data_IF_620867177615
#
_entry.id   IF_620867177615
#
_cell.length_a   1.000
_cell.length_b   1.000
_cell.length_c   1.000
_cell.angle_alpha   90.00
_cell.angle_beta   90.00
_cell.angle_gamma   90.00
#
_symmetry.space_group_name_H-M   'P 1'
#
loop_
_entity.id
_entity.type
_entity.pdbx_description
1 polymer ?
#
# COMPACT_ATOMS: atom_id res chain seq x y z
N UNK A 1 -36.72 34.53 40.29
CA UNK A 1 -36.15 34.74 39.09
C UNK A 1 -35.06 34.48 38.50
N UNK A 2 -34.16 34.81 39.71
CA UNK A 2 -32.80 34.41 39.68
C UNK A 2 -32.08 32.98 39.64
N UNK A 3 -33.14 32.17 39.87
CA UNK A 3 -32.66 30.68 40.52
C UNK A 3 -32.67 29.85 38.98
N UNK A 4 -33.71 29.76 38.05
CA UNK A 4 -33.35 30.16 36.61
C UNK A 4 -32.47 29.90 35.90
N UNK A 5 -32.20 31.21 35.82
CA UNK A 5 -30.27 31.57 35.13
C UNK A 5 -29.00 30.73 35.40
N UNK A 6 -28.97 30.65 37.05
CA UNK A 6 -27.97 30.06 37.46
C UNK A 6 -27.50 28.50 37.09
N UNK A 7 -28.64 27.73 36.78
CA UNK A 7 -28.87 26.12 36.23
C UNK A 7 -28.10 26.30 34.81
N UNK A 8 -28.61 27.62 34.00
CA UNK A 8 -28.41 27.08 32.52
C UNK A 8 -27.07 28.08 32.41
N UNK A 9 -26.16 28.32 33.67
CA UNK A 9 -25.34 28.85 32.94
C UNK A 9 -23.50 27.23 33.02
N UNK A 10 -24.76 26.37 34.04
CA UNK A 10 -23.42 25.11 34.95
C UNK A 10 -23.97 24.25 33.60
N UNK A 11 -24.97 24.04 32.84
CA UNK A 11 -24.49 23.56 31.38
C UNK A 11 -23.97 23.70 29.91
N UNK A 12 -23.66 24.66 30.24
CA UNK A 12 -22.81 25.51 28.78
C UNK A 12 -21.34 24.89 29.35
N UNK A 13 -20.65 24.94 29.90
CA UNK A 13 -19.77 23.81 30.47
C UNK A 13 -18.97 23.02 30.27
N UNK A 14 -18.66 21.79 29.36
CA UNK A 14 -17.94 20.88 28.86
C UNK A 14 -18.95 20.03 27.92
N UNK A 15 -19.22 20.84 27.21
CA UNK A 15 -19.09 20.06 25.49
C UNK A 15 -18.41 19.89 24.79
N UNK A 16 -16.84 19.87 24.98
CA UNK A 16 -15.84 19.56 24.33
C UNK A 16 -16.60 18.91 23.09
N UNK A 17 -16.34 19.58 21.63
CA UNK A 17 -16.89 18.91 20.80
C UNK A 17 -16.03 17.34 20.53
N UNK A 18 -16.48 16.42 21.36
CA UNK A 18 -15.93 14.69 20.98
C UNK A 18 -15.73 14.52 19.59
N UNK A 19 -14.60 15.26 18.79
CA UNK A 19 -13.91 14.86 17.12
C UNK A 19 -13.73 13.35 17.14
N UNK A 20 -14.44 12.65 17.36
CA UNK A 20 -14.70 11.31 16.64
C UNK A 20 -14.45 10.71 15.53
N UNK A 21 -12.99 11.71 15.01
CA UNK A 21 -12.73 11.24 13.55
C UNK A 21 -13.58 9.60 13.11
N UNK A 22 -14.05 9.66 12.99
CA UNK A 22 -15.02 8.07 12.17
C UNK A 22 -13.25 7.72 11.37
N UNK A 23 -13.68 6.30 11.09
CA UNK A 23 -12.38 5.83 11.02
C UNK A 23 -12.66 5.63 9.58
N UNK A 24 -11.89 5.69 8.36
CA UNK A 24 -12.40 5.90 7.13
C UNK A 24 -12.49 4.00 6.40
N UNK A 25 -13.13 3.90 5.06
CA UNK A 25 -13.73 2.13 4.92
C UNK A 25 -12.12 1.32 4.94
N UNK A 26 -11.09 1.92 4.80
CA UNK A 26 -9.75 1.20 5.06
C UNK A 26 -9.41 0.84 6.72
N UNK A 27 -9.72 1.43 7.09
CA UNK A 27 -9.06 1.28 8.52
C UNK A 27 -10.41 0.35 9.22
N UNK A 28 -11.76 0.31 8.80
CA UNK A 28 -13.06 -0.31 9.48
C UNK A 28 -12.20 -1.70 8.33
N UNK A 29 -12.11 -2.15 7.58
CA UNK A 29 -12.37 -3.01 7.15
C UNK A 29 -11.19 -3.97 6.95
N UNK A 30 -9.90 -3.23 6.70
CA UNK A 30 -8.70 -3.69 6.04
C UNK A 30 -7.49 -3.68 7.41
N UNK A 31 -6.83 -4.55 7.32
CA UNK A 31 -5.72 -4.83 8.14
C UNK A 31 -4.29 -4.38 7.48
N UNK A 32 -3.44 -3.50 7.77
CA UNK A 32 -2.26 -3.22 6.84
C UNK A 32 -1.36 -3.91 6.98
N UNK A 33 -0.45 -4.67 6.23
CA UNK A 33 0.77 -5.19 6.36
C UNK A 33 1.80 -4.90 5.30
N UNK A 34 2.64 -4.76 5.39
CA UNK A 34 4.08 -4.19 4.79
C UNK A 34 4.85 -5.27 4.27
N UNK A 35 5.56 -4.74 3.14
CA UNK A 35 6.84 -5.59 2.83
C UNK A 35 8.00 -4.75 2.15
N UNK A 36 8.95 -4.62 2.71
CA UNK A 36 10.18 -4.01 2.33
C UNK A 36 10.93 -4.09 1.34
N UNK A 37 11.82 -3.59 0.69
CA UNK A 37 12.88 -3.99 -0.04
C UNK A 37 12.91 -4.82 -1.00
N UNK A 38 11.49 -5.32 -1.36
CA UNK A 38 11.52 -6.54 -2.67
C UNK A 38 12.64 -6.41 -3.41
N UNK A 39 12.94 -7.85 -3.40
CA UNK A 39 14.04 -7.99 -4.50
C UNK A 39 15.51 -7.52 -4.17
N UNK A 40 15.43 -6.86 -2.90
CA UNK A 40 16.56 -6.37 -2.71
C UNK A 40 16.65 -4.82 -3.03
N UNK A 41 15.86 -4.29 -3.83
CA UNK A 41 15.81 -2.44 -4.05
C UNK A 41 15.13 -1.56 -3.29
N UNK A 42 16.18 -0.81 -2.60
CA UNK A 42 15.65 0.00 -1.83
C UNK A 42 14.63 1.33 -2.15
N UNK A 43 14.04 1.33 -1.10
CA UNK A 43 12.37 1.93 -1.69
C UNK A 43 11.19 1.72 -2.81
N UNK A 44 11.50 -0.14 -2.64
CA UNK A 44 10.66 -0.94 -3.42
C UNK A 44 9.60 -1.78 -2.34
N UNK A 45 8.95 -0.37 -1.51
CA UNK A 45 8.16 -1.24 -0.60
C UNK A 45 6.66 -1.20 -0.91
N UNK A 46 6.39 -1.94 -0.61
CA UNK A 46 4.19 -2.36 -0.93
C UNK A 46 3.69 -2.83 0.24
N UNK A 47 2.51 -1.99 0.43
CA UNK A 47 1.29 -2.11 1.45
C UNK A 47 0.57 -3.33 0.59
N UNK A 48 -0.12 -4.36 1.82
CA UNK A 48 -1.24 -5.01 1.23
C UNK A 48 -2.56 -4.75 2.44
N UNK A 49 -3.03 -4.62 1.72
CA UNK A 49 -4.80 -4.04 2.82
C UNK A 49 -5.56 -5.56 2.64
N UNK A 50 -5.21 -6.55 4.14
CA UNK A 50 -5.92 -7.12 3.89
C UNK A 50 -7.47 -7.14 4.51
N UNK A 51 -8.54 -7.83 4.11
CA UNK A 51 -9.52 -7.80 4.21
C UNK A 51 -10.49 -8.99 5.03
N UNK A 52 -10.85 -8.81 6.06
CA UNK A 52 -11.94 -10.18 6.68
C UNK A 52 -12.16 -10.88 5.82
N UNK A 53 -12.50 -11.28 4.56
CA UNK A 53 -12.84 -12.25 3.67
C UNK A 53 -12.11 -12.45 2.43
N UNK A 54 -10.77 -11.97 3.37
CA UNK A 54 -8.45 -12.92 3.06
C UNK A 54 -8.43 -12.69 1.27
N UNK A 55 -9.04 -11.56 1.37
CA UNK A 55 -8.70 -10.53 -0.16
C UNK A 55 -7.88 -9.51 -0.04
N UNK A 56 -6.61 -9.93 -0.55
CA UNK A 56 -5.20 -9.29 -0.38
C UNK A 56 -5.42 -7.82 -1.48
N UNK A 57 -5.43 -6.72 -1.37
CA UNK A 57 -5.04 -5.79 -2.27
C UNK A 57 -3.97 -4.87 -1.77
N UNK A 58 -3.24 -5.42 -3.31
CA UNK A 58 -1.50 -4.63 -3.40
C UNK A 58 -1.53 -3.28 -4.00
N UNK A 59 -0.87 -2.38 -3.14
CA UNK A 59 -0.88 -0.90 -2.96
C UNK A 59 0.65 -0.83 -2.73
N UNK A 60 1.15 0.46 -3.02
CA UNK A 60 2.36 1.01 -2.33
C UNK A 60 2.44 1.41 -1.28
N UNK A 61 3.56 1.00 -0.59
CA UNK A 61 3.68 1.76 0.86
C UNK A 61 4.20 3.00 1.00
N UNK A 62 4.24 3.76 2.20
CA UNK A 62 4.59 5.46 1.91
C UNK A 62 6.04 5.27 1.58
N UNK A 63 6.55 4.73 2.22
CA UNK A 63 8.06 4.82 1.52
C UNK A 63 8.61 4.65 0.23
N UNK A 64 7.78 3.79 -0.31
CA UNK A 64 7.85 3.38 -1.50
C UNK A 64 8.73 5.00 -2.86
N UNK A 65 9.13 4.53 -3.28
CA UNK A 65 10.02 5.70 -3.93
C UNK A 65 8.97 6.41 -5.16
N UNK A 66 8.13 5.63 -5.68
CA UNK A 66 7.26 6.52 -6.39
C UNK A 66 6.13 7.64 -5.46
N UNK A 67 5.87 6.98 -3.89
CA UNK A 67 4.91 8.25 -2.82
C UNK A 67 6.01 9.27 -2.55
N UNK A 68 7.16 8.88 -2.09
CA UNK A 68 8.05 9.37 -1.23
C UNK A 68 8.53 10.35 -1.70
N UNK A 69 8.96 10.38 -3.24
CA UNK A 69 9.70 11.38 -4.18
C UNK A 69 8.35 12.18 -4.97
N UNK A 70 6.57 11.67 -4.88
CA UNK A 70 6.19 12.50 -5.49
C UNK A 70 6.02 11.99 -7.05
N UNK A 71 6.09 10.96 -7.63
CA UNK A 71 6.90 10.69 -9.20
C UNK A 71 5.47 11.36 -9.57
N UNK A 72 5.76 11.92 -10.77
CA UNK A 72 4.85 11.74 -11.74
C UNK A 72 4.48 10.78 -13.04
N UNK A 73 3.73 10.00 -12.79
CA UNK A 73 3.37 8.65 -13.25
C UNK A 73 2.96 9.06 -14.97
N UNK A 74 3.76 8.14 -15.63
CA UNK A 74 3.08 8.82 -16.96
C UNK A 74 2.75 7.82 -17.66
N UNK A 75 2.22 6.10 -17.37
CA UNK A 75 1.82 4.91 -18.17
C UNK A 75 1.89 3.96 -16.75
N UNK A 76 1.28 3.03 -16.80
CA UNK A 76 1.26 1.88 -15.98
C UNK A 76 0.97 0.73 -17.27
N UNK A 77 1.57 -0.50 -17.28
CA UNK A 77 1.80 -1.44 -18.40
C UNK A 77 1.60 -3.16 -17.26
N UNK A 78 0.43 -3.84 -17.58
CA UNK A 78 0.06 -4.94 -16.70
C UNK A 78 0.23 -6.15 -18.06
N UNK A 79 1.48 -5.83 -19.22
CA UNK A 79 2.40 -6.79 -19.80
C UNK A 79 3.39 -6.56 -19.24
N UNK A 80 3.18 -7.96 -18.38
CA UNK A 80 4.99 -8.28 -17.43
C UNK A 80 5.70 -9.10 -18.25
N UNK A 81 5.73 -9.85 -19.46
CA UNK A 81 6.52 -10.69 -20.45
C UNK A 81 6.09 -10.83 -21.58
N UNK A 82 6.44 -11.21 -23.26
CA UNK A 82 6.26 -11.05 -24.18
C UNK A 82 4.55 -12.13 -24.16
N UNK A 83 4.46 -13.07 -23.38
CA UNK A 83 3.30 -14.21 -23.64
C UNK A 83 2.30 -13.98 -22.07
N UNK A 84 2.48 -12.97 -21.28
CA UNK A 84 1.91 -12.86 -20.01
C UNK A 84 1.25 -11.47 -19.64
N UNK A 85 -0.50 -11.11 -19.93
CA UNK A 85 -0.30 -9.96 -19.89
C UNK A 85 -1.50 -9.77 -18.57
N UNK A 86 -1.51 -9.52 -17.41
CA UNK A 86 -2.55 -9.74 -15.87
C UNK A 86 -3.70 -9.17 -16.62
N UNK A 87 -4.30 -8.07 -17.60
CA UNK A 87 -5.63 -8.00 -17.70
C UNK A 87 -6.26 -8.99 -18.53
N UNK A 88 -5.68 -10.70 -19.25
CA UNK A 88 -6.27 -11.55 -19.40
C UNK A 88 -6.34 -12.44 -18.17
N UNK A 89 -6.26 -12.16 -17.13
CA UNK A 89 -6.43 -12.71 -15.77
C UNK A 89 -8.06 -12.45 -15.87
N UNK A 90 -9.20 -13.30 -15.98
CA UNK A 90 -10.48 -13.36 -15.52
C UNK A 90 -10.85 -15.08 -14.43
N UNK A 91 -11.29 -14.05 -13.49
CA UNK A 91 -11.47 -14.52 -12.14
C UNK A 91 -13.32 -15.11 -12.60
N UNK A 92 -13.27 -16.28 -12.65
CA UNK A 92 -15.10 -16.24 -12.48
C UNK A 92 -15.35 -17.73 -11.64
N UNK A 93 -16.38 -17.19 -11.19
CA UNK A 93 -17.34 -18.05 -10.39
C UNK A 93 -16.23 -18.53 -8.71
N UNK A 94 -17.38 -19.17 -8.08
CA UNK A 94 -17.00 -19.60 -6.89
C UNK A 94 -15.59 -19.91 -6.35
N UNK A 95 -14.94 -20.25 -7.54
CA UNK A 95 -13.42 -20.95 -6.82
C UNK A 95 -12.66 -20.45 -8.09
N UNK A 96 -12.85 -18.79 -8.64
CA UNK A 96 -12.65 -17.89 -9.25
C UNK A 96 -11.11 -18.81 -10.40
N UNK A 97 -12.03 -19.63 -11.23
CA UNK A 97 -11.66 -20.21 -12.32
C UNK A 97 -10.66 -19.28 -13.38
N UNK A 98 -9.52 -19.64 -13.75
CA UNK A 98 -9.01 -18.87 -14.93
C UNK A 98 -8.47 -17.81 -14.50
N UNK A 99 -8.62 -17.38 -12.80
CA UNK A 99 -7.73 -16.61 -12.23
C UNK A 99 -6.28 -16.59 -12.93
N UNK A 100 -5.36 -16.11 -13.23
CA UNK A 100 -3.51 -16.15 -13.19
C UNK A 100 -3.22 -16.44 -11.89
N UNK A 101 -2.41 -17.29 -11.51
CA UNK A 101 -1.54 -17.51 -10.51
C UNK A 101 0.01 -16.40 -10.65
N UNK A 102 -0.21 -16.11 -9.11
CA UNK A 102 0.88 -14.92 -8.90
C UNK A 102 2.18 -15.61 -7.57
N UNK A 103 2.94 -15.83 -7.85
CA UNK A 103 4.08 -15.86 -6.63
C UNK A 103 3.97 -15.01 -5.49
N UNK A 104 4.47 -14.72 -4.57
CA UNK A 104 5.35 -13.72 -3.69
C UNK A 104 6.10 -12.36 -4.55
N UNK A 105 6.69 -12.85 -5.62
CA UNK A 105 7.51 -12.15 -6.42
C UNK A 105 6.92 -11.92 -7.98
N UNK A 106 5.92 -12.45 -8.01
CA UNK A 106 4.96 -11.87 -9.53
C UNK A 106 5.23 -10.49 -9.89
N UNK A 107 5.47 -10.32 -10.84
CA UNK A 107 5.36 -9.21 -11.37
C UNK A 107 3.53 -8.94 -11.69
N UNK A 108 3.43 -7.73 -11.06
CA UNK A 108 1.79 -7.56 -11.43
C UNK A 108 1.98 -6.84 -12.90
N UNK A 109 2.82 -5.55 -12.95
CA UNK A 109 2.67 -4.51 -13.63
C UNK A 109 3.85 -3.62 -13.94
N UNK A 110 4.47 -3.15 -14.90
CA UNK A 110 5.33 -1.84 -14.77
C UNK A 110 4.62 -0.67 -15.11
N UNK A 111 5.38 0.30 -13.97
CA UNK A 111 5.30 2.08 -13.83
C UNK A 111 6.03 2.75 -14.70
N UNK A 112 6.11 3.40 -15.61
CA UNK A 112 6.88 4.31 -15.95
C UNK A 112 6.51 5.35 -15.72
N UNK A 113 7.45 6.24 -15.43
CA UNK A 113 7.36 7.87 -14.86
C UNK A 113 7.79 8.72 -16.12
N UNK A 114 7.55 9.71 -15.92
CA UNK A 114 7.92 11.30 -16.64
C UNK A 114 9.20 11.46 -16.85
N UNK A 115 9.87 11.31 -16.13
CA UNK A 115 11.54 11.60 -15.41
C UNK A 115 12.27 10.16 -16.21
N UNK A 116 11.43 9.31 -17.41
CA UNK A 116 11.82 8.09 -17.79
C UNK A 116 12.55 6.71 -16.61
N UNK A 117 12.14 7.21 -15.39
CA UNK A 117 12.34 6.03 -14.47
C UNK A 117 11.02 4.70 -14.16
N UNK A 118 11.55 3.60 -14.00
CA UNK A 118 10.52 2.47 -14.42
C UNK A 118 11.08 1.50 -13.35
N UNK A 119 9.08 1.52 -12.50
CA UNK A 119 9.25 0.79 -11.00
C UNK A 119 8.47 -0.78 -11.62
N UNK A 120 8.95 -2.01 -10.99
CA UNK A 120 8.30 -2.61 -11.23
C UNK A 120 7.28 -3.19 -9.70
N UNK A 121 6.01 -3.71 -10.28
CA UNK A 121 5.26 -3.44 -8.80
C UNK A 121 4.63 -5.12 -9.05
N UNK A 122 5.45 -5.68 -7.33
CA UNK A 122 5.04 -7.33 -7.16
C UNK A 122 3.83 -7.25 -6.71
N UNK A 123 3.45 -8.61 -6.77
CA UNK A 123 1.82 -8.77 -5.78
C UNK A 123 2.56 -9.51 -4.34
N UNK A 124 3.53 -9.08 -4.19
CA UNK A 124 3.89 -9.56 -2.50
C UNK A 124 3.33 -10.52 -1.44
N UNK A 125 2.59 -11.37 -2.30
CA UNK A 125 1.43 -12.05 -1.62
C UNK A 125 1.10 -12.97 -2.83
N UNK A 126 1.38 -14.56 -2.27
CA UNK A 126 1.24 -15.87 -3.44
C UNK A 126 -0.41 -16.00 -3.12
N UNK A 127 -0.80 -16.13 -4.65
CA UNK A 127 -2.19 -16.41 -4.79
C UNK A 127 -3.13 -16.27 -6.53
N UNK A 128 -4.55 -16.34 -6.64
CA UNK A 128 -5.11 -15.83 -7.28
C UNK A 128 -5.35 -14.37 -7.89
N UNK A 129 -4.81 -14.04 -9.03
CA UNK A 129 -5.01 -12.51 -9.38
C UNK A 129 -6.32 -12.52 -9.59
N UNK A 130 -7.13 -11.94 -9.05
CA UNK A 130 -8.27 -11.84 -9.15
C UNK A 130 -8.91 -10.35 -9.76
N UNK A 131 -8.29 -9.40 -9.72
CA UNK A 131 -8.15 -7.98 -10.49
C UNK A 131 -7.21 -7.52 -10.67
N UNK A 132 -7.57 -6.15 -11.64
CA UNK A 132 -5.82 -5.77 -11.62
C UNK A 132 -6.82 -4.05 -11.79
N UNK A 133 -6.00 -2.93 -11.19
CA UNK A 133 -7.10 -2.12 -11.70
C UNK A 133 -6.71 -1.25 -12.90
N UNK A 134 -7.80 -1.84 -13.70
CA UNK A 134 -7.80 -0.94 -15.25
C UNK A 134 -7.63 0.89 -15.31
N UNK A 135 -8.17 1.41 -14.12
CA UNK A 135 -8.55 1.81 -14.41
C UNK A 135 -6.81 3.22 -14.23
N UNK A 136 -6.11 2.80 -14.07
CA UNK A 136 -4.17 2.95 -14.11
C UNK A 136 -3.94 2.71 -15.36
N UNK A 137 -5.00 2.36 -16.34
CA UNK A 137 -4.22 2.53 -17.79
C UNK A 137 -4.80 4.01 -17.95
N UNK A 138 -6.30 4.32 -17.75
CA UNK A 138 -6.38 6.06 -18.26
C UNK A 138 -6.38 7.01 -17.14
N UNK A 139 -5.97 6.84 -15.96
CA UNK A 139 -5.71 8.09 -15.40
C UNK A 139 -4.27 7.03 -14.13
N UNK A 140 -3.17 7.31 -14.26
CA UNK A 140 -1.90 6.68 -13.49
C UNK A 140 -1.86 7.52 -12.35
N UNK A 141 -2.55 8.53 -12.34
CA UNK A 141 -1.89 9.10 -11.07
C UNK A 141 -3.23 8.68 -10.05
N UNK A 142 -3.76 7.93 -10.03
CA UNK A 142 -4.47 7.53 -9.10
C UNK A 142 -3.45 6.74 -8.06
N UNK A 143 -2.47 6.12 -8.85
CA UNK A 143 -1.37 5.22 -8.17
C UNK A 143 -0.27 6.26 -7.26
N UNK A 144 -0.48 7.54 -7.03
CA UNK A 144 0.49 8.36 -6.37
C UNK A 144 -0.58 9.29 -5.01
N UNK A 145 -1.75 9.75 -5.93
CA UNK A 145 -2.92 10.81 -5.03
C UNK A 145 -4.13 9.88 -3.97
N UNK A 146 -4.23 8.04 -4.43
CA UNK A 146 -4.98 7.64 -3.43
C UNK A 146 -4.35 6.17 -3.78
N UNK A 147 -2.86 5.87 -3.20
CA UNK A 147 -2.66 4.48 -2.87
C UNK A 147 -3.70 3.49 -2.36
N UNK A 148 -4.14 3.81 -1.40
CA UNK A 148 -4.98 2.93 -0.21
C UNK A 148 -6.50 2.48 -1.04
N UNK A 149 -7.08 3.29 -1.94
CA UNK A 149 -8.25 3.71 -2.36
C UNK A 149 -8.64 3.17 -3.76
N UNK A 150 -8.55 4.08 -4.21
CA UNK A 150 -8.75 4.34 -6.26
C UNK A 150 -7.40 4.16 -6.88
N UNK A 151 -6.41 3.98 -6.33
CA UNK A 151 -4.99 3.83 -6.83
C UNK A 151 -4.68 2.17 -6.44
N UNK A 152 -5.16 1.43 -5.63
CA UNK A 152 -4.81 0.16 -5.85
C UNK A 152 -4.45 -0.51 -7.00
N UNK A 153 -3.73 -1.79 -6.76
CA UNK A 153 -2.96 -2.16 -8.19
C UNK A 153 -3.39 -3.77 -8.76
N UNK A 154 -3.66 -4.08 -7.37
CA UNK A 154 -4.21 -6.05 -7.66
C UNK A 154 -4.93 -6.10 -6.47
N UNK A 155 -6.24 -7.10 -6.59
CA UNK A 155 -6.31 -7.82 -5.48
C UNK A 155 -6.10 -9.65 -5.64
N UNK A 156 -5.77 -9.72 -5.08
CA UNK A 156 -4.91 -11.45 -4.97
C UNK A 156 -5.80 -11.84 -3.71
N UNK A 157 -6.40 -13.33 -4.02
CA UNK A 157 -6.64 -14.05 -3.50
C UNK A 157 -6.31 -15.33 -3.06
N UNK A 158 -5.33 -14.97 -1.33
CA UNK A 158 -4.43 -16.07 -1.26
C UNK A 158 -5.37 -17.45 -1.30
N UNK A 159 -4.07 -18.69 -0.82
CA UNK A 159 -4.78 -20.13 -0.56
C UNK A 159 -5.43 -19.69 0.98
N UNK A 160 -6.55 -20.25 1.27
CA UNK A 160 -6.88 -20.44 2.73
C UNK A 160 -5.96 -20.91 3.97
N UNK A 161 -5.73 -22.29 3.24
CA UNK A 161 -4.65 -23.08 4.10
C UNK A 161 -2.99 -21.95 4.22
N UNK A 162 -2.57 -20.66 3.16
CA UNK A 162 -1.31 -20.72 3.39
C UNK A 162 -1.55 -19.01 3.76
N UNK A 163 -2.65 -18.90 3.89
CA UNK A 163 -2.84 -17.51 4.29
C UNK A 163 -2.22 -16.82 6.00
N UNK A 164 -2.63 -17.39 6.62
CA UNK A 164 -1.94 -17.04 8.22
C UNK A 164 -0.36 -16.97 8.30
N UNK A 165 0.21 -17.65 7.66
CA UNK A 165 1.34 -17.87 7.37
C UNK A 165 2.22 -16.49 6.12
N UNK A 166 1.20 -16.26 5.26
CA UNK A 166 1.85 -15.31 4.18
C UNK A 166 1.65 -14.22 4.66
N UNK A 167 0.65 -14.01 5.79
CA UNK A 167 0.66 -12.81 6.40
C UNK A 167 1.29 -12.52 7.33
N UNK A 168 1.97 -13.37 8.38
CA UNK A 168 2.61 -13.48 9.54
C UNK A 168 4.23 -13.37 9.24
N UNK A 169 4.31 -13.65 7.62
CA UNK A 169 5.51 -13.08 7.12
C UNK A 169 5.55 -11.75 6.66
N UNK A 170 4.55 -11.17 6.69
CA UNK A 170 4.56 -9.34 6.38
C UNK A 170 4.50 -8.57 7.60
N UNK A 171 5.35 -7.37 7.78
CA UNK A 171 5.31 -6.77 9.03
C UNK A 171 4.35 -5.88 9.52
N UNK A 172 3.39 -6.05 10.54
CA UNK A 172 2.60 -5.00 11.16
C UNK A 172 3.17 -3.51 10.99
N UNK A 173 2.15 -2.65 10.88
CA UNK A 173 2.22 -1.14 10.63
C UNK A 173 3.21 -0.92 11.85
N UNK A 174 3.53 -1.09 12.90
CA UNK A 174 4.34 -0.93 14.15
C UNK A 174 5.71 -0.69 13.49
N UNK A 175 6.05 -2.98 13.35
CA UNK A 175 7.36 -2.88 12.57
C UNK A 175 7.75 -2.61 11.67
N UNK A 176 6.78 -2.03 10.72
CA UNK A 176 7.35 -1.40 9.65
C UNK A 176 7.75 0.21 9.75
N UNK A 177 6.63 0.51 10.68
CA UNK A 177 7.49 2.07 10.90
C UNK A 177 8.58 2.08 12.10
N UNK A 178 8.88 1.45 12.93
CA UNK A 178 10.39 1.13 13.35
C UNK A 178 11.13 0.47 12.18
N UNK A 179 10.89 0.14 11.08
CA UNK A 179 12.23 -0.30 10.50
C UNK A 179 12.38 1.20 9.34
N UNK A 180 11.62 2.00 8.96
CA UNK A 180 10.78 3.13 8.27
C UNK A 180 12.33 4.06 9.19
N UNK A 181 11.84 4.44 10.45
CA UNK A 181 12.82 5.16 11.28
C UNK A 181 14.12 4.67 11.24
N UNK A 182 14.37 3.36 11.20
CA UNK A 182 15.90 2.88 11.50
C UNK A 182 16.95 3.36 10.50
N UNK A 183 16.22 3.11 9.74
CA UNK A 183 16.82 3.46 8.30
C UNK A 183 16.77 4.74 8.02
N UNK A 184 15.83 5.78 8.26
CA UNK A 184 15.89 7.27 8.39
C UNK A 184 17.30 7.32 9.57
N UNK A 185 18.00 6.69 10.10
CA UNK A 185 18.20 7.11 11.46
C UNK A 185 19.98 6.42 10.63
N UNK A 186 20.05 5.69 10.26
CA UNK A 186 21.29 5.11 9.35
C UNK A 186 21.63 5.78 8.63
N UNK A 187 20.80 6.38 7.33
CA UNK A 187 21.25 7.25 6.50
C UNK A 187 22.11 8.75 6.62
N UNK A 188 21.10 9.00 8.10
CA UNK A 188 21.31 10.49 8.71
C UNK A 188 22.86 10.53 8.87
N UNK A 189 23.16 9.61 9.41
CA UNK A 189 24.58 8.69 10.44
C UNK A 189 25.60 8.84 9.33
N UNK A 190 25.31 8.56 8.35
CA UNK A 190 26.55 8.45 7.17
C UNK A 190 26.65 9.69 6.33
N UNK A 191 25.71 10.67 6.53
CA UNK A 191 26.05 12.02 5.63
C UNK A 191 26.87 13.00 6.89
N UNK A 192 26.93 12.60 8.08
CA UNK A 192 27.96 13.52 9.03
C UNK A 192 29.19 13.19 9.12
N UNK A 193 29.89 11.93 8.58
CA UNK A 193 31.19 12.18 8.32
C UNK A 193 32.03 12.68 7.25
N UNK A 194 32.51 13.80 7.84
CA UNK A 194 33.12 14.49 6.73
C UNK A 194 33.95 13.87 5.87
N UNK A 195 34.01 13.91 4.72
CA UNK A 195 35.04 13.47 3.52
C UNK A 195 36.65 14.45 4.25
N UNK A 196 37.47 13.62 4.82
CA UNK A 196 38.81 14.07 5.20
C UNK A 196 39.60 13.86 3.75
N UNK A 197 39.65 15.53 3.01
CA UNK A 197 40.07 15.53 2.06
C UNK A 197 41.87 15.03 2.24
N UNK A 198 42.27 13.95 2.01
CA UNK A 198 43.76 13.89 1.86
C UNK A 198 44.46 15.05 1.02
N UNK A 199 45.50 15.48 1.03
CA UNK A 199 46.45 16.12 0.53
C UNK A 199 46.05 16.46 -1.03
#
# INVERSE_FOLDING_TARGET
MESQEISNEKLKQNIEPNVYEYPTVVERYYIKKYKTAVKGQNGNDFCILCHSNKLCLVTLAPSHSILREKKNVQSVSFQVDKKRNRLESQASGKNKRNAQFVSETGVVCLVTCTDGSVYTIYSCVKGRLVEVNTRLLDNPSLLVSKPWSEGYVAIILPKLQEYSSQMGALLSPEDYQLHIDTLQMQNNVEKEIPETTDD
#
